data_IF_691212100511
#
_entry.id   IF_691212100511
#
_cell.length_a   1.000
_cell.length_b   1.000
_cell.length_c   1.000
_cell.angle_alpha   90.00
_cell.angle_beta   90.00
_cell.angle_gamma   90.00
#
_symmetry.space_group_name_H-M   'P 1'
#
loop_
_entity.id
_entity.type
_entity.pdbx_description
1 polymer ?
#
# COMPACT_ATOMS: atom_id res chain seq x y z
N UNK A 1 19.76 -14.03 -31.28
CA UNK A 1 20.44 -14.03 -29.87
C UNK A 1 18.88 -14.75 -29.17
N UNK A 2 19.16 -15.60 -28.42
CA UNK A 2 17.99 -16.15 -27.85
C UNK A 2 18.33 -15.09 -26.06
N UNK A 3 17.57 -14.29 -25.82
CA UNK A 3 17.74 -13.34 -24.73
C UNK A 3 17.16 -14.77 -23.31
N UNK A 4 17.78 -15.25 -22.70
CA UNK A 4 17.57 -16.29 -21.62
C UNK A 4 17.13 -15.46 -20.37
N UNK A 5 15.70 -15.21 -19.64
CA UNK A 5 15.45 -14.30 -18.41
C UNK A 5 15.35 -15.37 -17.77
N UNK A 6 15.77 -14.78 -16.73
CA UNK A 6 15.32 -15.67 -15.52
C UNK A 6 13.95 -15.96 -15.22
N UNK A 7 14.25 -16.95 -14.75
CA UNK A 7 12.62 -18.15 -14.70
C UNK A 7 11.44 -17.20 -13.50
N UNK A 8 11.75 -16.06 -13.27
CA UNK A 8 10.83 -15.14 -12.15
C UNK A 8 10.73 -14.16 -13.57
N UNK A 9 10.88 -13.96 -14.35
CA UNK A 9 11.12 -12.58 -15.44
C UNK A 9 10.11 -13.41 -16.58
N UNK A 10 9.55 -14.44 -16.69
CA UNK A 10 9.06 -14.96 -17.75
C UNK A 10 7.53 -15.53 -17.06
N UNK A 11 6.49 -15.84 -18.15
CA UNK A 11 5.00 -16.68 -18.35
C UNK A 11 5.01 -17.87 -19.05
N UNK A 12 6.14 -18.11 -19.55
CA UNK A 12 6.11 -19.63 -20.51
C UNK A 12 6.71 -20.62 -18.93
N UNK A 13 7.84 -20.04 -18.74
CA UNK A 13 8.08 -21.66 -17.53
C UNK A 13 7.56 -21.39 -15.86
N UNK A 14 5.99 -21.70 -16.34
CA UNK A 14 5.10 -22.49 -15.33
C UNK A 14 5.61 -23.91 -14.42
N UNK A 15 6.19 -23.75 -13.56
CA UNK A 15 6.49 -24.74 -12.19
C UNK A 15 5.66 -25.12 -11.34
N UNK A 16 4.58 -25.24 -12.00
CA UNK A 16 3.79 -26.60 -11.49
C UNK A 16 3.02 -26.13 -9.53
N UNK A 17 3.27 -24.78 -9.41
CA UNK A 17 2.73 -24.65 -7.63
C UNK A 17 1.89 -23.39 -8.36
N UNK A 18 0.93 -23.56 -7.21
CA UNK A 18 -0.64 -22.55 -8.08
C UNK A 18 -0.19 -21.28 -8.00
N UNK A 19 -0.73 -20.51 -8.41
CA UNK A 19 -0.80 -18.98 -8.82
C UNK A 19 -0.74 -17.59 -7.05
N UNK A 20 0.34 -18.12 -6.56
CA UNK A 20 0.88 -17.53 -5.88
C UNK A 20 1.77 -16.43 -6.12
N UNK A 21 0.86 -15.14 -6.16
CA UNK A 21 1.35 -13.56 -6.82
C UNK A 21 2.53 -13.42 -6.07
N UNK A 22 3.48 -14.32 -4.70
CA UNK A 22 4.79 -13.92 -4.60
C UNK A 22 5.77 -14.55 -5.01
N UNK A 23 5.38 -15.69 -5.86
CA UNK A 23 6.60 -16.48 -6.47
C UNK A 23 6.91 -15.80 -7.59
N UNK A 24 6.68 -14.70 -8.38
CA UNK A 24 7.46 -13.53 -9.71
C UNK A 24 7.12 -12.64 -9.52
N UNK A 25 8.99 -12.05 -9.93
CA UNK A 25 8.77 -10.44 -9.79
C UNK A 25 8.56 -9.67 -11.17
N UNK A 26 7.12 -10.17 -11.58
CA UNK A 26 5.96 -9.71 -13.23
C UNK A 26 5.27 -10.10 -12.77
N UNK A 27 4.57 -9.82 -13.50
CA UNK A 27 2.56 -10.28 -13.94
C UNK A 27 2.45 -11.09 -15.40
N UNK A 28 1.65 -11.83 -15.05
CA UNK A 28 1.49 -12.94 -16.61
C UNK A 28 -0.13 -12.16 -17.01
N UNK A 29 -0.76 -11.72 -15.96
CA UNK A 29 -2.29 -11.70 -16.51
C UNK A 29 -2.66 -9.89 -17.43
N UNK A 30 -3.37 -9.74 -17.73
CA UNK A 30 -3.82 -8.46 -18.78
C UNK A 30 -3.93 -7.18 -17.86
N UNK A 31 -4.04 -7.37 -16.43
CA UNK A 31 -4.01 -6.25 -15.53
C UNK A 31 -2.43 -6.01 -15.44
N UNK A 32 -1.54 -6.68 -15.78
CA UNK A 32 -0.14 -6.50 -15.44
C UNK A 32 0.45 -4.96 -16.44
N UNK A 33 -0.96 -4.35 -17.35
CA UNK A 33 -0.39 -3.32 -17.81
C UNK A 33 -0.88 -1.81 -17.22
N UNK A 34 -2.10 -2.16 -16.30
CA UNK A 34 -2.27 -1.44 -15.63
C UNK A 34 -1.13 -0.76 -14.77
N UNK A 35 -0.82 -1.73 -14.42
CA UNK A 35 0.87 -1.36 -13.06
C UNK A 35 1.69 -1.64 -13.96
N UNK A 36 2.08 -1.74 -14.96
CA UNK A 36 3.32 -1.55 -15.77
C UNK A 36 4.53 -2.32 -15.24
N UNK A 37 3.54 -4.28 -14.82
CA UNK A 37 4.55 -4.71 -14.23
C UNK A 37 4.11 -6.20 -15.28
N UNK A 38 4.16 -6.15 -16.21
CA UNK A 38 4.06 -6.95 -16.99
C UNK A 38 5.78 -7.66 -17.05
N UNK A 39 5.55 -9.39 -17.27
CA UNK A 39 6.52 -10.20 -17.82
C UNK A 39 7.12 -9.46 -19.06
N UNK A 40 8.59 -10.02 -19.38
CA UNK A 40 9.12 -9.91 -21.10
C UNK A 40 8.36 -10.18 -22.20
N UNK A 41 8.18 -11.36 -21.29
CA UNK A 41 7.25 -12.36 -22.57
C UNK A 41 5.85 -12.38 -22.45
N UNK A 42 5.57 -11.52 -21.89
CA UNK A 42 3.80 -11.38 -21.46
C UNK A 42 3.17 -10.99 -22.73
N UNK A 43 2.26 -11.49 -23.42
CA UNK A 43 1.30 -11.18 -24.65
C UNK A 43 0.44 -9.87 -23.88
N UNK A 44 0.26 -9.02 -23.32
CA UNK A 44 -0.27 -8.17 -22.88
C UNK A 44 0.98 -7.10 -23.03
N UNK A 45 2.15 -7.25 -22.74
CA UNK A 45 3.28 -6.12 -22.75
C UNK A 45 3.07 -5.22 -23.94
N UNK A 46 2.53 -5.88 -25.18
CA UNK A 46 3.20 -5.25 -26.16
C UNK A 46 1.68 -5.32 -27.23
N UNK A 47 0.42 -5.59 -26.43
CA UNK A 47 -0.89 -5.55 -27.25
C UNK A 47 -1.44 -3.67 -27.28
N UNK A 48 -1.33 -3.67 -28.51
CA UNK A 48 -1.96 -2.34 -28.84
C UNK A 48 -3.35 -1.88 -28.54
N UNK A 49 -3.95 -2.33 -27.77
CA UNK A 49 -5.24 -1.71 -27.21
C UNK A 49 -5.60 -1.90 -25.83
N UNK A 50 -4.58 -1.62 -25.10
CA UNK A 50 -4.49 -1.84 -23.85
C UNK A 50 -4.80 -0.59 -23.18
N UNK A 51 -5.10 -0.25 -21.39
CA UNK A 51 -5.91 0.85 -21.09
C UNK A 51 -4.31 1.16 -20.64
N UNK A 52 -3.87 2.79 -20.59
CA UNK A 52 -3.10 3.18 -20.18
C UNK A 52 -2.78 3.58 -18.77
N UNK A 53 -1.70 3.20 -18.31
CA UNK A 53 -1.10 2.53 -17.04
C UNK A 53 -1.91 3.59 -15.94
N UNK A 54 -1.62 3.43 -14.95
CA UNK A 54 -2.35 4.03 -13.84
C UNK A 54 -1.15 4.92 -13.35
N UNK A 55 -1.41 6.24 -13.84
CA UNK A 55 -0.17 7.07 -13.37
C UNK A 55 -0.15 8.07 -12.07
N UNK A 56 -1.29 7.75 -11.42
CA UNK A 56 -1.67 8.30 -10.20
C UNK A 56 -1.86 7.23 -8.65
N UNK A 57 -1.01 6.12 -9.20
CA UNK A 57 -1.13 5.02 -8.14
C UNK A 57 0.56 4.86 -7.78
N UNK A 58 1.15 5.52 -6.73
CA UNK A 58 2.25 5.11 -6.21
C UNK A 58 3.01 3.44 -5.33
N UNK A 59 4.28 2.81 -5.55
CA UNK A 59 4.27 2.43 -4.87
C UNK A 59 4.90 2.54 -3.83
N UNK A 60 3.93 2.20 -2.11
CA UNK A 60 4.12 2.73 -1.48
C UNK A 60 4.38 2.00 -0.24
N UNK A 61 5.22 1.67 0.68
CA UNK A 61 5.33 0.99 1.89
C UNK A 61 4.25 1.22 3.08
N UNK A 62 4.01 -0.15 3.41
CA UNK A 62 2.84 -0.18 4.03
C UNK A 62 3.38 -0.07 5.80
N UNK A 63 2.83 0.62 6.14
CA UNK A 63 3.38 1.23 7.59
C UNK A 63 3.42 0.35 8.53
N UNK A 64 4.77 0.19 9.31
CA UNK A 64 5.18 -0.70 9.88
C UNK A 64 5.24 -2.55 9.52
N UNK A 65 5.22 -2.39 8.03
CA UNK A 65 5.93 -3.38 7.41
C UNK A 65 6.76 -3.06 6.17
N UNK A 66 7.82 -3.63 6.55
CA UNK A 66 9.55 -3.67 5.82
C UNK A 66 9.15 -4.64 4.49
N UNK A 67 8.11 -5.51 4.55
CA UNK A 67 7.73 -6.91 3.69
C UNK A 67 6.79 -6.40 2.61
N UNK A 68 6.45 -5.26 2.90
CA UNK A 68 4.92 -5.23 2.39
C UNK A 68 4.89 -3.57 1.73
N UNK A 69 4.99 -3.58 0.21
CA UNK A 69 4.48 -1.97 -0.58
C UNK A 69 3.58 -2.31 -1.53
N UNK A 70 2.71 -1.85 -1.63
CA UNK A 70 1.55 -2.00 -2.34
C UNK A 70 1.34 -0.41 -3.29
N UNK A 71 0.36 -0.45 -4.18
CA UNK A 71 -0.08 0.65 -4.88
C UNK A 71 -1.27 1.22 -4.36
N UNK A 72 -0.75 2.94 -3.99
CA UNK A 72 -1.73 3.48 -3.61
C UNK A 72 -1.76 4.90 -4.24
N UNK A 73 -3.09 5.57 -4.61
CA UNK A 73 -3.02 6.96 -4.38
C UNK A 73 -2.44 7.63 -3.05
N UNK A 74 -1.69 8.71 -3.42
CA UNK A 74 -0.92 9.48 -2.34
C UNK A 74 -1.03 11.17 -2.81
N UNK A 75 -1.66 11.55 -3.61
CA UNK A 75 -2.16 12.63 -3.92
C UNK A 75 -3.77 12.68 -4.33
N UNK A 76 -4.05 14.26 -4.02
CA UNK A 76 -5.03 14.46 -4.79
C UNK A 76 -5.38 15.35 -6.14
N UNK A 77 -5.96 14.61 -6.91
CA UNK A 77 -6.70 14.99 -7.92
C UNK A 77 -7.23 16.78 -7.87
N UNK A 78 -7.79 16.59 -6.63
CA UNK A 78 -8.46 18.91 -6.65
C UNK A 78 -7.40 18.99 -5.12
N UNK A 79 -7.00 20.22 -5.64
CA UNK A 79 -5.95 20.29 -4.67
C UNK A 79 -6.99 21.88 -3.86
N UNK A 80 -8.18 22.14 -4.23
CA UNK A 80 -8.72 23.03 -3.52
C UNK A 80 -9.52 22.42 -2.35
N UNK A 81 -9.13 21.82 -2.03
CA UNK A 81 -10.24 20.77 -1.16
C UNK A 81 -9.60 20.46 0.59
N UNK A 82 -10.19 20.99 1.13
CA UNK A 82 -9.28 20.86 2.99
C UNK A 82 -8.90 19.66 3.16
N UNK A 83 -9.41 18.34 2.58
CA UNK A 83 -8.52 17.02 3.13
C UNK A 83 -7.35 16.71 2.27
N UNK A 84 -6.83 17.69 1.11
CA UNK A 84 -5.39 17.85 0.45
C UNK A 84 -4.32 17.39 1.29
N UNK A 85 -4.44 18.91 2.31
CA UNK A 85 -2.74 18.63 2.77
C UNK A 85 -2.95 17.21 3.86
N UNK A 86 -3.75 17.35 4.56
CA UNK A 86 -4.04 15.86 5.01
C UNK A 86 -3.73 14.65 4.48
N UNK A 87 -3.85 14.41 3.41
CA UNK A 87 -3.57 13.46 2.38
C UNK A 87 -2.64 13.20 2.10
N UNK A 88 -1.44 14.20 1.56
CA UNK A 88 -0.27 14.50 1.11
C UNK A 88 0.67 14.49 2.18
N UNK A 89 0.25 14.75 3.68
CA UNK A 89 1.02 14.85 4.94
C UNK A 89 1.76 13.54 5.43
N UNK A 90 2.31 13.31 6.31
CA UNK A 90 2.45 11.96 6.79
C UNK A 90 2.22 11.77 8.03
N UNK A 91 1.63 11.20 9.21
CA UNK A 91 1.32 11.03 10.26
C UNK A 91 2.36 11.16 11.26
N UNK A 92 3.63 11.15 11.19
CA UNK A 92 5.05 11.92 11.96
C UNK A 92 4.36 13.14 11.99
N UNK A 93 4.45 13.87 10.82
CA UNK A 93 4.64 15.51 10.56
C UNK A 93 3.49 16.10 11.29
N UNK A 94 1.99 15.50 10.98
CA UNK A 94 0.81 16.31 11.25
C UNK A 94 0.82 15.29 12.92
N UNK A 95 1.02 14.88 13.47
CA UNK A 95 1.21 13.73 15.02
C UNK A 95 -0.30 13.08 14.73
N UNK A 96 -0.83 12.89 14.01
CA UNK A 96 -2.20 12.40 13.69
C UNK A 96 -1.97 10.75 12.91
N UNK A 97 -2.00 9.94 13.68
CA UNK A 97 -1.82 8.47 13.44
C UNK A 97 -2.90 7.73 12.48
N UNK A 98 -3.78 8.47 12.25
CA UNK A 98 -5.06 7.92 11.00
C UNK A 98 -4.62 7.80 10.18
N UNK A 99 -3.36 9.14 9.66
CA UNK A 99 -2.62 9.28 8.32
C UNK A 99 -2.15 8.07 7.87
N UNK A 100 -1.65 7.22 8.92
CA UNK A 100 -0.78 6.23 8.25
C UNK A 100 -1.41 4.69 7.90
N UNK A 101 -2.91 4.68 8.08
CA UNK A 101 -4.00 3.68 7.74
C UNK A 101 -4.39 4.03 6.55
N UNK A 102 -3.89 3.14 5.60
CA UNK A 102 -4.95 3.10 4.24
C UNK A 102 -6.27 2.40 4.17
N UNK A 103 -7.30 3.11 3.04
CA UNK A 103 -8.59 2.87 2.73
C UNK A 103 -8.47 2.31 1.78
N UNK A 104 -9.14 1.32 1.11
CA UNK A 104 -10.01 0.58 -0.25
C UNK A 104 -11.07 1.20 -0.09
N UNK A 105 -11.33 2.00 -1.27
CA UNK A 105 -12.57 2.36 -2.03
C UNK A 105 -13.68 1.39 -2.18
N UNK A 106 -14.75 0.81 -1.59
CA UNK A 106 -15.40 -0.33 -1.80
C UNK A 106 -16.53 -0.39 -3.23
N UNK A 107 -16.28 0.97 -4.24
CA UNK A 107 -17.19 1.34 -5.15
C UNK A 107 -15.93 0.92 -6.14
N UNK A 108 -14.56 1.59 -6.27
CA UNK A 108 -13.42 1.27 -6.76
C UNK A 108 -12.55 0.53 -6.88
N UNK A 109 -12.53 -0.43 -6.02
CA UNK A 109 -11.49 -1.20 -5.21
C UNK A 109 -10.05 -0.30 -5.34
N UNK A 110 -9.93 0.65 -5.05
CA UNK A 110 -8.73 1.56 -5.12
C UNK A 110 -8.32 1.54 -3.80
N UNK A 111 -6.97 1.52 -3.40
CA UNK A 111 -6.06 1.81 -2.62
C UNK A 111 -5.78 3.38 -2.13
N UNK A 112 -6.14 4.03 -1.37
CA UNK A 112 -5.87 4.91 -0.79
C UNK A 112 -4.82 5.04 0.36
N UNK A 113 -3.99 6.52 0.41
CA UNK A 113 -2.37 5.99 1.45
C UNK A 113 -3.46 6.26 2.84
N UNK A 114 -4.47 7.49 2.78
CA UNK A 114 -5.33 7.61 3.83
C UNK A 114 -6.60 7.71 3.38
N UNK A 115 -7.36 8.00 4.40
CA UNK A 115 -9.03 8.30 4.34
C UNK A 115 -9.13 9.73 3.15
N UNK A 116 -8.14 10.88 3.44
CA UNK A 116 -8.33 12.04 3.05
C UNK A 116 -8.12 12.25 1.45
N UNK A 117 -7.02 11.21 1.54
CA UNK A 117 -6.62 10.69 0.09
C UNK A 117 -8.10 10.22 -0.49
N UNK A 118 -8.52 9.45 -0.40
CA UNK A 118 -10.08 8.72 -0.75
C UNK A 118 -11.25 9.71 -0.88
N UNK A 119 -11.32 10.43 0.16
CA UNK A 119 -12.05 11.68 0.15
C UNK A 119 -11.80 12.60 -0.85
N UNK A 120 -10.50 13.02 -1.04
CA UNK A 120 -10.51 14.23 -1.99
C UNK A 120 -10.13 13.87 -3.51
N UNK A 121 -10.19 12.49 -3.62
CA UNK A 121 -10.22 11.87 -5.58
C UNK A 121 -11.47 11.90 -6.19
N UNK A 122 -12.42 10.69 -4.62
CA UNK A 122 -13.59 10.06 -5.00
C UNK A 122 -14.38 10.71 -4.17
N UNK A 123 -14.30 11.91 -3.35
CA UNK A 123 -15.48 11.63 -2.23
C UNK A 123 -16.36 10.81 -1.72
N UNK A 124 -15.85 9.42 -1.21
CA UNK A 124 -15.60 8.26 -0.60
C UNK A 124 -16.69 8.94 0.63
N UNK A 125 -17.31 8.29 1.43
CA UNK A 125 -17.66 8.76 2.05
C UNK A 125 -17.39 7.49 3.32
N UNK A 126 -17.72 7.50 4.77
CA UNK A 126 -16.93 6.30 5.81
C UNK A 126 -17.69 5.01 5.36
N UNK A 127 -18.61 5.04 5.27
CA UNK A 127 -19.21 3.57 4.69
C UNK A 127 -19.01 3.17 3.27
N UNK A 128 -18.28 3.98 2.33
CA UNK A 128 -17.69 3.53 1.22
C UNK A 128 -15.92 3.00 1.26
N UNK A 129 -15.68 3.60 2.24
CA UNK A 129 -13.91 3.25 2.98
C UNK A 129 -13.63 2.23 4.12
N UNK A 130 -13.34 1.02 2.88
CA UNK A 130 -12.84 0.06 4.09
C UNK A 130 -11.30 0.49 4.81
N UNK A 131 -11.59 0.92 6.02
CA UNK A 131 -9.96 1.00 6.65
C UNK A 131 -8.76 -0.40 6.72
N UNK A 132 -8.29 -0.39 6.54
CA UNK A 132 -6.82 -1.38 6.83
C UNK A 132 -6.67 -1.74 8.03
N UNK A 133 -6.52 -2.97 8.59
CA UNK A 133 -6.63 -3.74 9.74
C UNK A 133 -5.56 -3.03 11.03
N UNK A 134 -5.56 -1.96 11.33
CA UNK A 134 -4.39 -1.45 12.53
C UNK A 134 -4.32 -2.33 13.68
N UNK A 135 -2.65 -3.10 14.08
CA UNK A 135 -1.90 -3.77 15.25
C UNK A 135 -1.69 -3.16 15.91
N UNK A 136 -2.11 -2.42 16.96
CA UNK A 136 -1.00 -1.81 17.92
C UNK A 136 -0.74 -2.64 18.79
N UNK A 137 0.56 -3.36 18.97
CA UNK A 137 1.08 -3.73 20.05
C UNK A 137 2.06 -3.02 21.38
N UNK A 138 2.04 -2.80 22.55
CA UNK A 138 2.46 -2.42 23.67
C UNK A 138 2.33 -3.10 25.01
N UNK A 139 2.61 -2.88 26.47
CA UNK A 139 2.64 -3.20 27.26
C UNK A 139 1.72 -2.86 28.17
N UNK A 140 1.30 -1.65 27.75
CA UNK A 140 0.15 -1.05 28.56
C UNK A 140 -1.14 -1.52 28.31
N UNK A 141 -2.18 -1.54 29.40
CA UNK A 141 -3.24 -1.79 29.29
C UNK A 141 -4.21 -0.61 28.35
N UNK A 142 -3.84 0.37 28.06
CA UNK A 142 -4.70 1.49 27.23
C UNK A 142 -4.61 0.77 26.06
N UNK A 143 -3.41 0.23 25.72
CA UNK A 143 -3.57 -0.51 24.33
C UNK A 143 -4.53 -1.98 24.24
N UNK A 144 -4.82 -2.96 25.14
CA UNK A 144 -5.35 -3.41 24.61
C UNK A 144 -7.41 -3.18 25.11
N UNK A 145 -7.49 -2.42 26.01
CA UNK A 145 -8.45 -1.78 26.24
C UNK A 145 -9.45 -0.86 25.47
N UNK A 146 -8.45 -0.07 24.22
CA UNK A 146 -8.65 0.88 23.18
C UNK A 146 -8.34 -0.03 22.08
N UNK A 147 -9.67 0.29 20.85
CA UNK A 147 -9.35 0.10 19.62
C UNK A 147 -8.46 1.46 18.94
N UNK A 148 -8.18 2.53 19.44
CA UNK A 148 -7.16 3.21 19.28
C UNK A 148 -7.35 4.28 20.46
N UNK A 149 -6.28 4.36 21.11
CA UNK A 149 -5.59 4.95 22.25
C UNK A 149 -5.01 6.56 21.47
N UNK A 150 -4.97 7.67 22.64
CA UNK A 150 -4.42 8.78 21.58
C UNK A 150 -3.22 8.52 22.50
N UNK A 151 -2.62 8.58 20.48
CA UNK A 151 -1.15 8.16 20.28
C UNK A 151 -0.35 9.95 19.98
N UNK A 152 0.91 9.74 20.31
CA UNK A 152 1.92 11.00 20.20
C UNK A 152 2.67 10.37 19.36
N UNK A 153 3.17 11.14 18.43
CA UNK A 153 4.71 10.75 17.54
C UNK A 153 5.60 11.35 18.70
N UNK A 154 6.53 10.73 18.79
CA UNK A 154 8.18 10.97 19.64
C UNK A 154 9.02 11.20 18.93
N UNK A 155 9.55 12.27 18.40
CA UNK A 155 10.37 12.84 17.54
C UNK A 155 11.34 12.31 17.66
N UNK A 156 11.87 12.45 19.23
CA UNK A 156 13.36 11.88 19.75
C UNK A 156 13.38 10.35 19.29
N UNK A 157 12.90 9.78 19.37
CA UNK A 157 12.56 8.29 19.62
C UNK A 157 12.15 7.70 18.34
N UNK A 158 11.60 8.52 17.27
CA UNK A 158 11.16 7.79 15.80
C UNK A 158 10.02 7.10 16.52
N UNK A 159 9.22 7.16 16.99
CA UNK A 159 8.16 6.16 18.04
C UNK A 159 6.43 7.11 18.13
N UNK A 160 6.18 5.98 17.90
CA UNK A 160 4.32 6.22 18.59
C UNK A 160 4.72 5.96 20.22
N UNK A 161 3.75 6.99 21.07
CA UNK A 161 4.04 6.64 22.16
C UNK A 161 2.36 6.96 22.70
N UNK A 162 2.29 6.14 23.94
CA UNK A 162 0.70 6.29 24.49
C UNK A 162 1.15 6.80 25.54
N UNK A 163 0.29 7.81 26.25
CA UNK A 163 0.30 8.57 27.58
C UNK A 163 -0.63 7.53 28.46
N UNK A 164 0.11 7.63 29.48
CA UNK A 164 -0.31 7.17 30.92
C UNK A 164 -1.33 8.22 31.48
N UNK A 165 -2.03 7.73 32.73
CA UNK A 165 -2.49 8.35 33.36
C UNK A 165 -1.47 9.29 34.61
N UNK A 166 -0.80 8.45 34.83
CA UNK A 166 0.75 8.87 35.38
C UNK A 166 1.62 10.33 35.05
N UNK A 167 1.12 10.22 33.82
CA UNK A 167 1.67 11.19 32.58
C UNK A 167 3.05 10.60 32.15
N UNK A 168 3.02 9.32 32.67
CA UNK A 168 4.50 8.47 32.22
C UNK A 168 4.11 8.56 30.44
N UNK A 169 4.93 7.72 29.66
CA UNK A 169 4.58 7.26 28.41
C UNK A 169 5.18 6.08 28.04
N UNK A 170 4.59 5.12 27.21
CA UNK A 170 5.02 4.09 26.60
C UNK A 170 4.95 4.06 25.35
N UNK A 171 6.02 3.17 24.90
CA UNK A 171 6.12 3.62 23.19
C UNK A 171 5.35 1.52 22.87
N UNK A 172 4.53 2.25 21.61
CA UNK A 172 4.53 1.25 20.74
C UNK A 172 4.19 0.70 19.79
N UNK A 173 4.45 -0.48 19.18
CA UNK A 173 4.52 -1.04 17.53
C UNK A 173 3.56 -0.90 17.15
N UNK A 174 3.06 -0.29 15.91
CA UNK A 174 2.37 -0.20 14.95
C UNK A 174 2.17 -1.19 13.99
N UNK A 175 1.30 -1.77 13.53
CA UNK A 175 1.75 -2.57 12.04
C UNK A 175 0.20 -2.51 11.45
N UNK A 176 0.54 -1.98 9.97
CA UNK A 176 -0.81 -1.81 9.48
C UNK A 176 -0.98 -3.92 8.67
N UNK A 177 -2.33 -4.18 8.85
CA UNK A 177 -2.40 -5.35 7.97
C UNK A 177 -3.95 -5.05 7.04
N UNK A 178 -3.80 -5.61 5.84
CA UNK A 178 -4.67 -5.48 4.73
C UNK A 178 -6.04 -6.12 5.55
N UNK A 179 -6.63 -5.57 4.91
CA UNK A 179 -7.70 -6.40 4.70
C UNK A 179 -8.60 -7.74 4.22
N UNK A 180 -8.05 -8.12 2.98
CA UNK A 180 -7.72 -9.09 2.43
C UNK A 180 -6.47 -8.68 1.44
N UNK A 181 -5.78 -10.09 1.59
CA UNK A 181 -4.84 -10.12 0.92
C UNK A 181 -4.71 -10.53 -0.65
N UNK A 182 -5.89 -11.33 -1.09
CA UNK A 182 -5.82 -11.74 -2.22
C UNK A 182 -6.19 -10.79 -3.38
N UNK A 183 -6.95 -9.47 -2.75
CA UNK A 183 -7.00 -8.47 -3.38
C UNK A 183 -6.24 -7.08 -3.49
N UNK A 184 -5.04 -7.42 -2.53
CA UNK A 184 -3.92 -6.31 -1.61
C UNK A 184 -2.76 -6.71 -2.90
N UNK A 185 -3.00 -5.71 -4.06
CA UNK A 185 -1.81 -5.91 -5.14
C UNK A 185 -0.41 -5.43 -4.68
N UNK A 186 0.68 -6.51 -4.34
CA UNK A 186 2.22 -6.19 -4.17
C UNK A 186 3.18 -5.15 -5.09
N UNK A 187 3.70 -4.32 -4.70
CA UNK A 187 4.58 -3.53 -5.84
C UNK A 187 5.61 -4.64 -6.52
N UNK A 188 5.60 -4.44 -7.80
CA UNK A 188 6.72 -5.30 -8.58
C UNK A 188 7.70 -4.58 -9.21
N UNK A 189 9.07 -4.66 -9.15
CA UNK A 189 10.13 -3.55 -9.87
C UNK A 189 9.28 -4.20 -11.48
N UNK A 190 9.43 -3.10 -12.03
CA UNK A 190 9.72 -2.94 -13.74
C UNK A 190 10.45 -3.15 -14.30
N UNK A 191 10.07 -4.72 -15.02
CA UNK A 191 10.71 -5.57 -15.72
C UNK A 191 11.28 -4.83 -16.89
N UNK A 192 12.34 -4.12 -18.04
CA UNK A 192 12.32 -3.56 -18.62
C UNK A 192 13.28 -4.33 -19.79
N UNK A 193 14.01 -4.99 -19.60
CA UNK A 193 14.93 -6.31 -19.99
C UNK A 193 15.47 -7.29 -18.58
N UNK A 194 15.46 -8.67 -19.48
CA UNK A 194 15.57 -9.51 -18.70
C UNK A 194 17.38 -9.45 -18.09
N UNK A 195 17.57 -9.74 -16.94
CA UNK A 195 18.98 -9.65 -16.05
C UNK A 195 20.08 -10.25 -17.28
N UNK A 196 20.75 -10.15 -17.67
CA UNK A 196 21.94 -10.42 -18.57
C UNK A 196 22.68 -11.46 -17.07
N UNK A 197 22.74 -12.28 -17.42
CA UNK A 197 23.98 -13.34 -16.69
C UNK A 197 25.00 -12.94 -16.52
#
# INVERSE_FOLDING_TARGET
MNVHCDYLDNCEQRFGGGDDLSSYTCDCHSICVEYNTCCVDSEYRNATRLPTPRTDDECLPVYGRTDLSVYMIDKCKNRDIPSEPLCESSAEDSNDPFLMIPVTSSVTGKIYKNYFCALCNENVNEDQAAFWNLRLTGRTQRVLDSIMPDMLYNTTLKSWVVLEDDGSSTTVTVKIEPIDFEETRRCKPMITACAKE
#
